data_IF_044377767654
#
_entry.id   IF_044377767654
#
_cell.length_a   1.000
_cell.length_b   1.000
_cell.length_c   1.000
_cell.angle_alpha   90.00
_cell.angle_beta   90.00
_cell.angle_gamma   90.00
#
_symmetry.space_group_name_H-M   'P 1'
#
loop_
_entity.id
_entity.type
_entity.pdbx_description
1 polymer ?
#
# COMPACT_ATOMS: atom_id res chain seq x y z
N UNK A 1 5.97 -23.76 -14.36
CA UNK A 1 5.96 -23.17 -12.74
C UNK A 1 4.79 -23.83 -12.64
N UNK A 2 4.67 -24.65 -11.40
CA UNK A 2 3.61 -25.36 -10.57
C UNK A 2 2.83 -24.09 -9.33
N UNK A 3 1.59 -24.53 -9.54
CA UNK A 3 0.82 -23.60 -8.63
C UNK A 3 2.02 -23.67 -7.12
N UNK A 4 2.17 -24.96 -7.11
CA UNK A 4 3.27 -24.56 -5.48
C UNK A 4 4.25 -23.47 -5.57
N UNK A 5 5.04 -23.61 -6.67
CA UNK A 5 6.14 -22.97 -6.73
C UNK A 5 5.20 -21.26 -7.03
N UNK A 6 4.53 -21.13 -7.42
CA UNK A 6 4.00 -19.77 -7.86
C UNK A 6 3.74 -19.08 -6.45
N UNK A 7 2.77 -20.00 -5.40
CA UNK A 7 2.89 -19.11 -4.27
C UNK A 7 3.90 -19.16 -3.29
N UNK A 8 4.96 -19.93 -3.40
CA UNK A 8 6.19 -19.89 -2.40
C UNK A 8 6.34 -18.27 -3.03
N UNK A 9 6.79 -18.27 -4.52
CA UNK A 9 7.39 -17.00 -5.27
C UNK A 9 6.33 -15.74 -4.85
N UNK A 10 5.42 -15.66 -4.45
CA UNK A 10 4.34 -14.71 -3.96
C UNK A 10 4.65 -14.32 -2.62
N UNK A 11 4.44 -15.25 -1.87
CA UNK A 11 5.26 -15.30 -0.24
C UNK A 11 6.02 -14.85 -0.08
N UNK A 12 7.51 -14.64 -0.85
CA UNK A 12 8.39 -14.33 -0.71
C UNK A 12 8.56 -12.97 -1.18
N UNK A 13 8.36 -12.55 -2.19
CA UNK A 13 7.69 -11.02 -2.80
C UNK A 13 7.25 -10.30 -1.78
N UNK A 14 6.41 -11.05 -1.10
CA UNK A 14 5.43 -10.60 -0.32
C UNK A 14 6.25 -9.79 1.22
N UNK A 15 6.97 -11.09 1.38
CA UNK A 15 7.94 -10.67 2.92
C UNK A 15 9.23 -9.59 2.34
N UNK A 16 9.52 -9.91 1.26
CA UNK A 16 10.55 -9.03 1.04
C UNK A 16 10.14 -7.27 0.96
N UNK A 17 8.89 -7.02 0.10
CA UNK A 17 8.39 -5.73 0.12
C UNK A 17 8.01 -5.10 1.63
N UNK A 18 7.48 -6.31 2.18
CA UNK A 18 7.03 -5.92 3.70
C UNK A 18 8.50 -5.33 4.34
N UNK A 19 9.20 -5.87 4.02
CA UNK A 19 10.88 -5.65 4.71
C UNK A 19 11.31 -3.91 3.96
N UNK A 20 11.34 -3.73 3.30
CA UNK A 20 11.25 -2.73 2.71
C UNK A 20 10.47 -1.50 3.13
N UNK A 21 9.09 -2.21 3.03
CA UNK A 21 8.34 -1.03 3.38
C UNK A 21 8.58 -0.90 5.16
N UNK A 22 9.07 -1.42 6.01
CA UNK A 22 9.37 -1.60 7.24
C UNK A 22 10.73 -0.64 7.05
N UNK A 23 11.87 -0.94 6.38
CA UNK A 23 13.08 -0.10 6.17
C UNK A 23 12.43 1.73 5.96
N UNK A 24 12.20 1.67 5.13
CA UNK A 24 11.46 3.24 4.89
C UNK A 24 11.17 3.83 5.84
N UNK A 25 10.29 2.98 6.76
CA UNK A 25 9.70 4.00 7.87
C UNK A 25 10.18 3.39 9.09
N UNK A 26 11.57 3.25 9.06
CA UNK A 26 12.45 2.99 10.16
C UNK A 26 13.91 3.75 10.18
N UNK A 27 13.67 5.05 9.15
CA UNK A 27 14.73 6.01 9.27
C UNK A 27 14.97 6.54 10.38
N UNK A 28 16.09 7.16 11.24
CA UNK A 28 16.12 7.69 12.22
C UNK A 28 17.79 8.46 12.22
N UNK A 29 18.10 8.27 11.83
CA UNK A 29 19.94 8.64 11.66
C UNK A 29 20.41 10.04 11.27
N UNK A 30 19.32 10.54 10.60
CA UNK A 30 18.98 11.82 10.85
C UNK A 30 18.53 12.37 12.38
N UNK A 31 18.06 12.19 13.11
CA UNK A 31 18.12 12.41 14.22
C UNK A 31 19.15 12.35 15.09
N UNK A 32 20.42 11.89 14.38
CA UNK A 32 21.54 11.78 15.05
C UNK A 32 22.41 12.59 14.27
N UNK A 33 22.66 12.83 13.46
CA UNK A 33 23.67 13.65 12.43
C UNK A 33 24.05 14.92 13.74
N UNK A 34 25.52 14.67 13.62
CA UNK A 34 26.34 15.92 14.23
C UNK A 34 26.37 15.30 15.65
N UNK A 35 26.02 14.38 15.90
CA UNK A 35 26.12 13.71 17.78
C UNK A 35 27.24 12.54 17.09
N UNK A 36 27.04 11.82 16.59
CA UNK A 36 28.15 10.39 15.59
C UNK A 36 28.39 10.63 14.76
N UNK A 37 29.79 10.32 14.85
CA UNK A 37 30.48 9.83 13.66
C UNK A 37 30.18 9.11 12.61
N UNK A 38 29.43 8.29 13.00
CA UNK A 38 28.95 7.70 12.05
C UNK A 38 27.64 7.37 11.39
N UNK A 39 26.81 8.77 12.40
CA UNK A 39 25.59 8.62 11.61
C UNK A 39 25.09 9.29 10.18
N UNK A 40 26.39 9.51 9.74
CA UNK A 40 26.07 10.07 8.44
C UNK A 40 26.55 9.01 7.18
N UNK A 41 27.11 7.71 7.79
CA UNK A 41 27.05 6.44 7.05
C UNK A 41 26.07 5.81 7.00
N UNK A 42 25.43 5.82 8.24
CA UNK A 42 24.09 4.88 8.14
C UNK A 42 23.03 5.99 7.56
N UNK A 43 22.90 6.98 8.14
CA UNK A 43 22.10 8.21 6.93
C UNK A 43 21.83 7.42 5.46
N UNK A 44 22.93 7.80 4.87
CA UNK A 44 23.27 7.32 3.34
C UNK A 44 22.94 5.80 3.15
N UNK A 45 22.60 5.04 4.12
CA UNK A 45 22.63 3.40 4.10
C UNK A 45 21.28 3.34 3.83
N UNK A 46 20.83 4.44 4.72
CA UNK A 46 19.18 4.42 5.06
C UNK A 46 18.29 4.58 3.80
N UNK A 47 18.56 6.07 3.19
CA UNK A 47 18.48 6.34 2.04
C UNK A 47 18.52 5.45 0.85
N UNK A 48 19.72 5.26 0.65
CA UNK A 48 20.35 4.18 -0.60
C UNK A 48 19.31 3.26 -0.71
N UNK A 49 18.86 2.52 0.19
CA UNK A 49 18.09 1.69 0.40
C UNK A 49 16.38 2.14 -0.10
N UNK A 50 16.55 2.96 1.19
CA UNK A 50 14.96 3.26 0.73
C UNK A 50 14.35 4.05 -0.05
N UNK A 51 15.43 4.94 -0.95
CA UNK A 51 14.88 5.72 -2.14
C UNK A 51 15.13 4.98 -3.12
N UNK A 52 16.41 4.04 -3.53
CA UNK A 52 16.18 3.29 -4.71
C UNK A 52 15.38 1.64 -4.40
N UNK A 53 15.68 0.84 -3.46
CA UNK A 53 15.08 -0.43 -3.33
C UNK A 53 13.48 -0.51 -2.43
N UNK A 54 13.52 0.89 -2.09
CA UNK A 54 11.63 0.82 -1.29
C UNK A 54 10.56 1.30 -1.70
N UNK A 55 11.36 1.73 -2.90
CA UNK A 55 10.35 2.57 -3.74
C UNK A 55 9.70 1.30 -5.00
N UNK A 56 10.50 0.23 -5.05
CA UNK A 56 9.44 -0.73 -5.84
C UNK A 56 8.42 -1.61 -4.96
N UNK A 57 8.55 -1.46 -3.36
CA UNK A 57 8.20 -2.56 -2.65
C UNK A 57 6.05 -1.88 -3.04
N UNK A 58 5.89 -0.69 -3.17
CA UNK A 58 4.21 0.08 -3.26
C UNK A 58 3.86 -0.75 -4.48
N UNK A 59 4.55 -0.19 -5.22
CA UNK A 59 4.63 -0.99 -7.13
C UNK A 59 4.31 -2.37 -7.25
N UNK A 60 5.40 -3.21 -6.62
CA UNK A 60 4.91 -4.47 -6.58
C UNK A 60 3.83 -4.73 -5.94
N UNK A 61 3.39 -4.41 -4.45
CA UNK A 61 2.01 -5.05 -4.03
C UNK A 61 0.78 -5.01 -4.47
N UNK A 62 0.73 -3.54 -5.52
CA UNK A 62 -0.16 -3.26 -6.39
C UNK A 62 -0.42 -4.69 -7.66
N UNK A 63 0.97 -4.35 -8.16
CA UNK A 63 1.02 -5.71 -9.29
C UNK A 63 0.71 -7.22 -8.45
N UNK A 64 0.83 -7.80 -7.69
CA UNK A 64 0.68 -8.99 -7.23
C UNK A 64 -0.79 -8.84 -6.33
N UNK A 65 -1.41 -7.87 -5.82
CA UNK A 65 -2.56 -8.06 -5.49
C UNK A 65 -3.56 -7.42 -6.83
N UNK A 66 -3.18 -6.91 -7.67
CA UNK A 66 -3.63 -6.68 -9.00
C UNK A 66 -4.16 -8.98 -9.82
N UNK A 67 -2.67 -8.83 -9.42
CA UNK A 67 -2.74 -10.19 -10.62
C UNK A 67 -3.55 -11.58 -9.38
N UNK A 68 -3.43 -11.57 -8.22
CA UNK A 68 -4.07 -12.38 -7.43
C UNK A 68 -5.61 -12.13 -7.64
N UNK A 69 -6.10 -10.49 -7.64
CA UNK A 69 -7.68 -10.67 -8.12
C UNK A 69 -8.17 -10.71 -9.39
N UNK A 70 -7.23 -10.12 -10.48
CA UNK A 70 -7.45 -10.86 -11.80
C UNK A 70 -7.37 -12.33 -12.45
N UNK A 71 -6.54 -13.08 -11.36
CA UNK A 71 -6.29 -14.45 -11.91
C UNK A 71 -7.48 -15.34 -11.94
N UNK A 72 -7.68 -15.96 -12.86
CA UNK A 72 -9.46 -16.58 -13.58
C UNK A 72 -10.49 -16.10 -13.18
N UNK A 73 -10.07 -14.63 -12.82
CA UNK A 73 -11.38 -13.70 -13.03
C UNK A 73 -12.32 -14.09 -14.13
N UNK A 74 -13.89 -14.25 -13.16
CA UNK A 74 -14.97 -14.31 -14.19
C UNK A 74 -16.53 -13.40 -13.23
N UNK A 75 -17.19 -12.71 -14.03
CA UNK A 75 -17.91 -11.59 -13.57
C UNK A 75 -19.18 -12.41 -12.61
N UNK A 76 -19.31 -13.55 -12.59
CA UNK A 76 -19.78 -14.59 -11.53
C UNK A 76 -19.42 -14.27 -10.21
N UNK A 77 -18.09 -13.94 -10.19
CA UNK A 77 -16.74 -14.26 -8.60
C UNK A 77 -16.73 -13.09 -8.10
N UNK A 78 -17.24 -11.68 -9.15
CA UNK A 78 -16.97 -10.74 -8.27
C UNK A 78 -17.06 -9.87 -7.56
N UNK A 79 -18.64 -10.31 -6.88
CA UNK A 79 -19.34 -9.90 -5.37
C UNK A 79 -18.68 -10.70 -4.55
N UNK A 80 -18.45 -12.42 -4.63
CA UNK A 80 -17.40 -13.05 -3.42
C UNK A 80 -15.88 -12.41 -3.50
N UNK A 81 -15.05 -11.85 -4.48
CA UNK A 81 -13.77 -11.16 -4.47
C UNK A 81 -14.22 -9.78 -3.88
N UNK A 82 -14.83 -9.11 -4.39
CA UNK A 82 -15.36 -8.12 -3.23
C UNK A 82 -15.39 -7.63 -1.64
N UNK A 83 -16.49 -8.84 -1.68
CA UNK A 83 -16.73 -8.76 0.00
C UNK A 83 -15.51 -9.92 0.58
N UNK A 84 -14.60 -10.55 -0.42
CA UNK A 84 -13.42 -11.05 0.63
C UNK A 84 -12.52 -9.98 1.01
N UNK A 85 -11.94 -8.82 0.02
CA UNK A 85 -11.15 -7.44 -0.34
C UNK A 85 -11.69 -6.25 0.79
N UNK A 86 -13.16 -6.29 0.86
CA UNK A 86 -13.48 -5.74 1.48
C UNK A 86 -13.43 -5.84 2.71
N UNK A 87 -13.62 -6.71 3.35
CA UNK A 87 -13.06 -7.33 4.74
C UNK A 87 -11.70 -7.44 5.44
N UNK A 88 -10.99 -8.19 4.21
CA UNK A 88 -9.66 -7.70 4.59
C UNK A 88 -9.01 -6.25 4.28
N UNK A 89 -9.67 -5.70 3.72
CA UNK A 89 -8.44 -3.88 3.44
C UNK A 89 -9.03 -2.97 4.05
N UNK A 90 -10.58 -2.96 4.12
CA UNK A 90 -11.65 -1.65 4.61
C UNK A 90 -11.80 -2.16 6.20
N UNK A 91 -11.98 -3.08 6.66
CA UNK A 91 -12.14 -3.64 8.05
C UNK A 91 -10.63 -3.17 8.58
N UNK A 92 -9.33 -3.48 8.65
CA UNK A 92 -8.51 -3.16 9.22
C UNK A 92 -7.87 -1.60 8.61
N UNK A 93 -8.42 -0.93 7.36
CA UNK A 93 -8.43 0.51 7.45
C UNK A 93 -9.26 1.40 8.09
N UNK A 94 -10.28 1.22 8.77
CA UNK A 94 -11.45 1.71 9.28
C UNK A 94 -10.62 1.46 10.88
N UNK A 95 -10.54 0.33 11.08
CA UNK A 95 -9.94 0.09 12.79
C UNK A 95 -8.57 0.99 13.13
N UNK A 96 -7.86 0.90 12.40
CA UNK A 96 -6.42 1.28 12.55
C UNK A 96 -6.66 2.83 12.11
N UNK A 97 -6.79 3.33 11.81
CA UNK A 97 -7.09 5.13 11.27
C UNK A 97 -7.74 5.29 12.26
N UNK A 98 -8.97 4.99 12.71
CA UNK A 98 -9.77 5.48 14.12
C UNK A 98 -8.85 4.95 15.72
N UNK A 99 -7.99 4.04 15.64
CA UNK A 99 -6.98 4.01 16.80
C UNK A 99 -5.87 4.66 16.71
N UNK A 100 -5.45 4.72 16.01
CA UNK A 100 -4.53 6.43 15.39
C UNK A 100 -5.06 8.05 15.69
N UNK A 101 -6.26 7.86 15.16
CA UNK A 101 -7.40 9.35 15.71
C UNK A 101 -7.11 9.28 17.45
N UNK A 102 -7.82 8.12 18.43
CA UNK A 102 -7.67 7.85 19.74
C UNK A 102 -7.09 7.81 20.25
N UNK A 103 -5.83 7.79 20.01
CA UNK A 103 -4.23 7.52 20.00
C UNK A 103 -3.93 9.13 20.24
N UNK A 104 -3.92 10.23 19.14
CA UNK A 104 -4.08 11.62 18.90
C UNK A 104 -4.79 12.24 19.94
N UNK A 105 -6.08 11.97 20.16
CA UNK A 105 -6.99 12.79 20.99
C UNK A 105 -6.36 12.24 22.50
N UNK A 106 -6.43 11.32 22.87
CA UNK A 106 -5.57 11.00 24.61
C UNK A 106 -4.34 11.55 24.48
N UNK A 107 -3.39 11.72 23.51
CA UNK A 107 -2.07 12.26 23.24
C UNK A 107 -2.15 13.99 23.72
N UNK A 108 -2.99 14.41 23.45
CA UNK A 108 -3.45 15.84 23.10
C UNK A 108 -3.61 16.77 24.23
N UNK A 109 -4.01 15.45 25.16
CA UNK A 109 -4.40 15.54 26.73
C UNK A 109 -3.32 15.83 27.46
N UNK A 110 -2.61 14.92 27.06
CA UNK A 110 -1.30 14.20 28.15
C UNK A 110 -0.39 15.47 27.89
N UNK A 111 -0.12 16.32 28.97
CA UNK A 111 0.98 17.51 29.28
C UNK A 111 2.23 17.23 28.74
N UNK A 112 2.78 16.12 28.93
CA UNK A 112 4.06 15.54 28.68
C UNK A 112 3.87 15.20 26.60
N UNK A 113 2.85 14.63 26.12
CA UNK A 113 2.89 14.17 25.22
C UNK A 113 2.58 15.59 23.88
N UNK A 114 1.53 16.39 24.43
CA UNK A 114 0.76 17.54 23.67
C UNK A 114 1.95 18.17 23.54
N UNK A 115 3.04 19.00 23.19
CA UNK A 115 4.60 18.66 22.41
C UNK A 115 4.74 18.29 21.29
N UNK A 116 4.71 16.57 21.75
CA UNK A 116 5.16 15.77 20.47
C UNK A 116 3.94 15.80 19.30
N UNK A 117 2.80 16.50 19.85
CA UNK A 117 1.34 16.02 18.89
C UNK A 117 1.50 17.26 18.19
N UNK A 118 2.30 18.43 18.77
CA UNK A 118 2.48 19.34 17.89
C UNK A 118 1.00 20.28 17.11
N UNK A 119 -0.62 19.73 17.21
CA UNK A 119 -1.61 19.62 17.19
C UNK A 119 -2.82 20.24 18.02
N UNK A 120 -2.18 20.87 19.38
CA UNK A 120 -3.27 21.53 19.92
C UNK A 120 -4.38 20.14 20.21
N UNK A 121 -5.47 20.82 21.45
CA UNK A 121 -6.10 19.59 21.73
C UNK A 121 -7.32 19.31 20.54
N UNK A 122 -7.24 18.22 20.31
CA UNK A 122 -7.89 17.38 18.91
C UNK A 122 -9.44 17.26 19.71
N UNK A 123 -10.06 16.98 18.60
CA UNK A 123 -11.84 17.48 19.28
C UNK A 123 -11.95 16.20 19.29
N UNK A 124 -12.71 15.16 20.17
CA UNK A 124 -13.50 14.35 20.38
C UNK A 124 -14.52 13.71 19.79
N UNK A 125 -15.12 14.14 18.61
CA UNK A 125 -16.50 14.26 18.01
C UNK A 125 -16.98 13.24 16.80
N UNK A 126 -17.97 12.79 16.44
CA UNK A 126 -18.35 11.79 15.13
C UNK A 126 -18.01 12.80 14.00
N UNK A 127 -17.69 13.72 13.77
CA UNK A 127 -17.49 14.34 12.60
C UNK A 127 -15.85 14.25 12.68
N UNK A 128 -15.03 14.80 13.76
CA UNK A 128 -13.63 14.54 13.29
C UNK A 128 -13.60 12.81 13.40
N UNK A 129 -14.21 12.00 13.97
CA UNK A 129 -13.77 10.87 14.12
C UNK A 129 -14.23 10.11 12.22
N UNK A 130 -15.21 10.35 11.87
CA UNK A 130 -15.48 10.24 10.19
C UNK A 130 -14.08 10.80 9.60
N UNK A 131 -14.04 12.28 9.52
CA UNK A 131 -13.15 12.42 8.72
C UNK A 131 -11.33 11.93 9.13
N UNK A 132 -11.17 11.83 10.15
CA UNK A 132 -9.91 11.41 10.49
C UNK A 132 -9.69 9.60 10.04
N UNK A 133 -11.26 9.10 9.52
CA UNK A 133 -11.14 7.68 8.99
C UNK A 133 -10.86 7.72 7.61
N UNK A 134 -11.67 8.19 6.57
CA UNK A 134 -11.80 8.90 5.56
C UNK A 134 -10.92 9.51 4.94
N UNK A 135 -10.14 10.06 5.66
CA UNK A 135 -8.84 11.49 5.35
C UNK A 135 -7.20 10.83 5.93
N UNK A 136 -7.64 10.12 6.43
CA UNK A 136 -6.75 9.15 7.03
C UNK A 136 -5.52 9.96 7.31
N UNK A 137 -6.50 10.87 8.49
CA UNK A 137 -5.68 11.98 8.73
C UNK A 137 -4.59 12.10 9.67
N UNK A 138 -4.27 11.10 10.62
CA UNK A 138 -3.58 11.01 11.06
C UNK A 138 -2.52 9.51 11.35
N UNK A 139 -2.91 9.15 10.34
CA UNK A 139 -2.16 7.95 9.88
C UNK A 139 -1.95 7.97 8.33
N UNK A 140 -1.02 8.85 7.94
CA UNK A 140 -0.45 8.93 6.43
C UNK A 140 -0.21 7.83 5.34
N UNK A 141 0.37 7.09 6.43
CA UNK A 141 1.03 5.66 5.49
C UNK A 141 -0.03 4.83 5.24
N UNK A 142 -1.72 4.84 5.38
CA UNK A 142 -2.79 4.25 4.97
C UNK A 142 -3.19 4.84 3.82
N UNK A 143 -2.30 5.80 2.58
CA UNK A 143 -3.05 6.18 1.33
C UNK A 143 -2.48 4.93 0.12
N UNK A 144 -1.40 4.30 1.23
CA UNK A 144 -1.57 2.88 -0.23
C UNK A 144 -2.82 2.23 -0.30
N UNK A 145 -2.99 1.66 1.66
CA UNK A 145 -4.24 1.37 2.01
C UNK A 145 -5.79 1.48 1.07
N UNK A 146 -6.05 2.44 1.07
CA UNK A 146 -6.94 3.66 0.29
C UNK A 146 -7.11 2.95 -1.01
N UNK A 147 -5.69 3.49 -1.54
CA UNK A 147 -5.64 3.28 -3.33
C UNK A 147 -5.93 1.78 -3.62
N UNK A 148 -5.08 0.72 -2.65
CA UNK A 148 -5.67 -0.33 -3.23
C UNK A 148 -7.31 -0.99 -2.84
N UNK A 149 -8.17 -0.21 -2.00
CA UNK A 149 -9.66 -0.07 -1.73
C UNK A 149 -10.07 0.25 -3.22
N UNK A 150 -10.06 1.32 -3.34
CA UNK A 150 -10.52 2.11 -4.80
C UNK A 150 -9.86 1.62 -5.99
N UNK A 151 -8.48 1.03 -6.35
CA UNK A 151 -8.72 -0.33 -7.10
C UNK A 151 -9.86 -1.41 -7.54
N UNK A 152 -9.52 -1.92 -6.03
CA UNK A 152 -10.28 -3.03 -5.92
C UNK A 152 -12.14 -2.63 -6.39
N UNK A 153 -12.38 -1.65 -6.14
CA UNK A 153 -14.19 -0.93 -6.13
C UNK A 153 -13.98 -0.90 -8.15
N UNK A 154 -12.75 0.15 -8.39
CA UNK A 154 -12.93 -0.09 -10.13
C UNK A 154 -12.75 -1.37 -10.87
N UNK A 155 -12.38 -2.45 -9.91
CA UNK A 155 -12.21 -3.68 -11.10
C UNK A 155 -13.28 -4.21 -12.29
N UNK A 156 -14.16 -4.08 -11.68
CA UNK A 156 -15.22 -4.35 -13.11
C UNK A 156 -15.25 -3.10 -14.48
N UNK A 157 -14.90 -1.69 -14.17
CA UNK A 157 -14.31 -1.15 -15.06
C UNK A 157 -12.97 -1.49 -15.91
N UNK A 158 -11.84 -1.55 -15.01
CA UNK A 158 -10.77 -1.84 -15.25
C UNK A 158 -10.20 -3.01 -16.12
N UNK A 159 -11.49 -4.25 -15.17
CA UNK A 159 -11.27 -5.56 -16.27
C UNK A 159 -11.40 -5.61 -17.44
N UNK A 160 -12.20 -4.98 -18.18
CA UNK A 160 -12.89 -4.93 -19.78
C UNK A 160 -11.79 -4.20 -20.52
N UNK A 161 -11.38 -2.90 -19.91
CA UNK A 161 -9.96 -2.02 -20.49
C UNK A 161 -8.66 -2.91 -20.52
N UNK A 162 -8.40 -3.16 -19.29
CA UNK A 162 -7.16 -4.65 -19.17
C UNK A 162 -7.25 -5.38 -20.66
N UNK A 163 -8.44 -6.14 -20.45
CA UNK A 163 -8.86 -7.26 -21.71
C UNK A 163 -8.71 -7.06 -23.08
N UNK A 164 -9.04 -5.44 -23.44
CA UNK A 164 -9.44 -5.40 -24.63
C UNK A 164 -7.72 -5.09 -24.97
N UNK A 165 -6.90 -4.07 -24.06
CA UNK A 165 -5.38 -3.85 -24.19
C UNK A 165 -4.97 -5.36 -24.35
N UNK A 166 -4.93 -6.00 -23.53
CA UNK A 166 -4.09 -7.47 -23.82
C UNK A 166 -4.39 -8.19 -25.44
N UNK A 167 -5.48 -7.92 -25.36
CA UNK A 167 -6.02 -8.06 -27.09
C UNK A 167 -5.25 -7.60 -27.98
N UNK A 168 -5.32 -6.16 -28.05
CA UNK A 168 -4.76 -5.46 -28.78
C UNK A 168 -3.29 -5.46 -29.23
N UNK A 169 -2.36 -5.54 -27.90
CA UNK A 169 -1.10 -6.14 -27.82
C UNK A 169 -0.78 -7.30 -28.60
N UNK A 170 -1.50 -8.47 -28.08
CA UNK A 170 -1.68 -9.96 -28.95
C UNK A 170 -1.85 -9.79 -30.80
N UNK A 171 -2.70 -8.59 -30.84
CA UNK A 171 -2.98 -8.72 -32.50
C UNK A 171 -1.50 -7.85 -33.32
N UNK A 172 -1.16 -7.03 -32.25
CA UNK A 172 0.14 -6.31 -33.14
C UNK A 172 1.44 -7.66 -32.98
N UNK A 173 1.79 -8.23 -32.12
CA UNK A 173 2.64 -9.12 -31.63
C UNK A 173 2.45 -10.04 -33.11
N UNK A 174 1.39 -10.56 -33.01
CA UNK A 174 0.99 -11.83 -34.09
C UNK A 174 0.71 -11.66 -35.71
N UNK A 175 0.45 -10.19 -35.91
CA UNK A 175 0.30 -9.49 -37.05
C UNK A 175 1.32 -9.16 -37.49
N UNK A 176 2.99 -9.26 -37.30
CA UNK A 176 3.96 -9.47 -37.76
C UNK A 176 5.08 -10.61 -38.49
N UNK A 177 4.23 -11.34 -38.85
CA UNK A 177 4.85 -12.85 -39.49
C UNK A 177 4.09 -13.32 -40.60
N UNK A 178 3.25 -12.47 -41.10
CA UNK A 178 2.55 -12.61 -42.63
C UNK A 178 2.60 -12.23 -43.67
N UNK A 179 4.11 -11.90 -44.10
CA UNK A 179 4.15 -11.26 -45.36
C UNK A 179 5.60 -11.28 -46.26
N UNK A 180 5.31 -12.47 -46.82
CA UNK A 180 6.96 -13.29 -47.30
C UNK A 180 6.59 -14.43 -47.81
N UNK A 181 6.34 -14.48 -49.17
CA UNK A 181 6.36 -15.62 -50.08
C UNK A 181 5.58 -15.86 -51.23
#
# INVERSE_FOLDING_TARGET
MTESEFRKKVIWFTFLFSLLVVWVHSYNAELFLGWSEDAADVYWAEHLIGDFLGQVAVPGFFMISGYLFYRGFRWEMLWGKWNRRIRSLLVPFILWNFLYYIGYVIGSRLPWVTDVVGKGTIPFTLGASIDAVINYTYNYVFWYLYQLIALTLLAPVLYPLLKRWQTRIGLMAGGGGGGGG
#
